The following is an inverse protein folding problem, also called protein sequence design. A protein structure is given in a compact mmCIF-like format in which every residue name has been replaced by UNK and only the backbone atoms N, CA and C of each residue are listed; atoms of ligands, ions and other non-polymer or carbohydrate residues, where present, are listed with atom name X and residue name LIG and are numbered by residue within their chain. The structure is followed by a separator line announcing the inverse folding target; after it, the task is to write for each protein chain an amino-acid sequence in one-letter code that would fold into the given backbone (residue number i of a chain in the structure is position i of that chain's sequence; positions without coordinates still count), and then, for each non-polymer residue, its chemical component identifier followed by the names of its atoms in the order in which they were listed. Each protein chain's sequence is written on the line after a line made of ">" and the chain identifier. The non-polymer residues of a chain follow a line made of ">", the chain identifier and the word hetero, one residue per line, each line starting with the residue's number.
data_IF_390259621529
#
_entry.id   IF_390259621529
#
_cell.length_a   1.000
_cell.length_b   1.000
_cell.length_c   1.000
_cell.angle_alpha   90.00
_cell.angle_beta   90.00
_cell.angle_gamma   90.00
#
_symmetry.space_group_name_H-M   'P 1'
#
loop_
_entity.id
_entity.type
_entity.pdbx_description
1 polymer ?
#
# COMPACT_ATOMS: atom_id res chain seq x y z
N UNK A 1 0.50 -10.01 -10.83
CA UNK A 1 0.41 -10.75 -9.09
C UNK A 1 -0.34 -10.38 -8.68
N UNK A 2 -0.85 -11.11 -7.90
CA UNK A 2 -1.67 -11.19 -7.05
C UNK A 2 -1.55 -10.62 -5.53
N UNK A 3 -2.77 -9.67 -5.47
CA UNK A 3 -3.17 -8.91 -4.29
C UNK A 3 -3.82 -9.83 -2.97
N UNK A 4 -2.81 -9.83 -1.53
CA UNK A 4 -2.99 -10.26 -0.40
C UNK A 4 -3.27 -9.31 0.56
N UNK A 5 -4.14 -9.34 1.60
CA UNK A 5 -4.28 -8.88 2.47
C UNK A 5 -4.27 -9.46 4.01
N UNK A 6 -3.55 -9.46 4.90
CA UNK A 6 -3.67 -9.85 6.12
C UNK A 6 -3.50 -8.58 7.52
N UNK A 7 -4.71 -8.99 7.56
CA UNK A 7 -5.21 -8.50 8.97
C UNK A 7 -5.87 -9.49 9.98
N UNK A 8 -5.26 -8.80 11.08
CA UNK A 8 -5.23 -9.99 12.52
C UNK A 8 -6.29 -9.84 12.91
N UNK A 9 -7.45 -10.50 12.65
CA UNK A 9 -9.27 -10.95 12.98
C UNK A 9 -9.63 -10.26 12.08
N UNK A 10 -9.41 -10.04 10.77
CA UNK A 10 -10.61 -9.98 9.34
C UNK A 10 -10.67 -11.17 9.11
N UNK A 11 -12.04 -10.96 8.65
CA UNK A 11 -12.87 -11.81 7.95
C UNK A 11 -12.56 -12.41 6.61
N UNK A 12 -12.52 -13.43 5.78
CA UNK A 12 -12.20 -13.31 4.45
C UNK A 12 -13.15 -11.86 3.26
N UNK A 13 -14.15 -11.80 4.02
CA UNK A 13 -14.80 -10.67 3.12
C UNK A 13 -14.42 -9.48 3.28
N UNK A 14 -14.11 -9.23 4.89
CA UNK A 14 -13.38 -7.88 5.16
C UNK A 14 -11.90 -7.84 4.35
N UNK A 15 -11.23 -9.04 4.14
CA UNK A 15 -9.78 -9.03 3.35
C UNK A 15 -9.99 -8.55 1.59
N UNK A 16 -11.33 -9.49 1.39
CA UNK A 16 -11.63 -9.29 -0.37
C UNK A 16 -11.88 -7.68 -0.22
N UNK A 17 -13.00 -6.72 0.39
CA UNK A 17 -13.32 -5.85 0.46
C UNK A 17 -12.10 -4.46 -0.10
N UNK A 18 -10.87 -4.62 1.29
CA UNK A 18 -9.58 -4.19 1.12
C UNK A 18 -8.88 -4.22 -0.31
N UNK A 19 -8.65 -5.65 -0.92
CA UNK A 19 -7.90 -5.97 -1.67
C UNK A 19 -8.62 -5.41 -2.90
N UNK A 20 -10.09 -5.08 -2.85
CA UNK A 20 -11.03 -5.10 -4.00
C UNK A 20 -10.50 -2.91 -4.06
N UNK A 21 -10.76 -2.54 -3.21
CA UNK A 21 -10.35 -1.20 -3.18
C UNK A 21 -8.62 -0.69 -3.42
N UNK A 22 -7.79 -1.53 -3.50
CA UNK A 22 -6.47 -1.45 -3.59
C UNK A 22 -6.46 -1.68 -5.16
N UNK A 23 -7.21 -2.30 -5.79
CA UNK A 23 -7.37 -2.87 -7.23
C UNK A 23 -7.97 -2.08 -8.28
N UNK A 24 -9.10 -1.24 -7.40
CA UNK A 24 -9.81 0.28 -7.72
C UNK A 24 -8.39 1.26 -7.68
N UNK A 25 -7.65 1.41 -6.64
CA UNK A 25 -6.74 2.77 -6.58
C UNK A 25 -6.09 2.18 -7.31
N UNK A 26 -5.36 1.12 -7.60
CA UNK A 26 -4.52 0.71 -8.78
C UNK A 26 -4.91 1.18 -10.51
N UNK A 27 -6.20 0.89 -10.60
CA UNK A 27 -7.00 0.90 -11.98
C UNK A 27 -7.11 2.68 -12.06
N UNK A 28 -7.34 3.02 -11.07
CA UNK A 28 -7.86 4.23 -11.22
C UNK A 28 -6.40 5.59 -11.55
N UNK A 29 -5.30 4.94 -10.46
CA UNK A 29 -3.72 5.57 -10.78
C UNK A 29 -2.94 5.07 -12.13
N UNK A 30 -3.61 3.93 -12.86
CA UNK A 30 -2.62 3.69 -13.54
C UNK A 30 -1.66 3.17 -13.64
N UNK A 31 -1.31 2.73 -12.55
CA UNK A 31 0.16 2.01 -11.78
C UNK A 31 -0.03 0.81 -11.40
N UNK A 32 0.69 -0.14 -11.60
CA UNK A 32 0.66 -1.73 -11.41
C UNK A 32 0.79 -1.82 -10.01
N UNK A 33 0.66 -2.60 -9.35
CA UNK A 33 0.41 -3.35 -8.27
C UNK A 33 1.68 -3.63 -8.34
N UNK A 34 2.88 -4.22 -8.68
CA UNK A 34 3.98 -4.30 -9.21
C UNK A 34 4.61 -2.87 -8.74
N UNK A 35 5.01 -2.24 -9.76
CA UNK A 35 5.41 -1.11 -9.52
C UNK A 35 5.27 -0.14 -8.03
N UNK A 36 4.59 -0.41 -7.80
CA UNK A 36 4.13 0.40 -6.37
C UNK A 36 4.48 -0.58 -5.68
N UNK A 37 4.80 -1.59 -5.17
CA UNK A 37 5.90 -2.70 -4.67
C UNK A 37 7.42 -2.15 -4.72
N UNK A 38 7.91 -2.12 -6.07
CA UNK A 38 8.94 -2.00 -6.78
C UNK A 38 9.87 -0.41 -6.13
N UNK A 39 8.57 0.28 -5.84
CA UNK A 39 8.52 1.77 -5.39
C UNK A 39 8.78 1.75 -3.78
N UNK A 40 8.35 0.77 -2.93
CA UNK A 40 8.87 0.35 -1.67
C UNK A 40 9.84 -0.04 -1.39
N UNK A 41 9.97 -1.17 -2.00
CA UNK A 41 10.92 -1.82 -1.96
C UNK A 41 12.30 -1.40 -2.20
N UNK A 42 12.45 -0.02 -3.22
CA UNK A 42 13.61 0.79 -3.33
C UNK A 42 13.86 1.78 -2.65
N UNK A 43 12.86 1.70 -1.15
CA UNK A 43 13.43 2.30 -0.02
C UNK A 43 13.99 1.96 1.12
N UNK A 44 13.09 0.78 1.03
CA UNK A 44 12.93 0.12 2.31
C UNK A 44 14.53 -1.02 2.08
N UNK A 45 14.72 -1.50 0.61
CA UNK A 45 16.22 -1.88 0.38
C UNK A 45 17.22 -1.43 0.46
N UNK A 46 17.38 -0.30 1.06
CA UNK A 46 19.16 0.46 1.33
C UNK A 46 18.76 1.03 3.04
N UNK A 47 18.25 0.64 3.73
CA UNK A 47 19.02 0.60 5.23
C UNK A 47 20.21 -0.25 5.53
N UNK A 48 21.10 -1.14 4.28
CA UNK A 48 22.17 -1.28 4.99
C UNK A 48 23.81 -0.86 3.86
N UNK A 49 22.93 -0.15 2.80
CA UNK A 49 24.06 0.87 1.87
C UNK A 49 23.85 1.74 1.14
N UNK A 50 24.21 3.27 2.26
CA UNK A 50 25.00 4.48 0.99
C UNK A 50 24.88 4.57 -0.73
N UNK A 51 23.48 5.34 -0.51
CA UNK A 51 23.24 5.98 -1.90
C UNK A 51 22.00 7.37 -2.06
N UNK A 52 22.78 8.43 -1.48
CA UNK A 52 21.77 9.56 -1.03
C UNK A 52 21.38 10.15 -2.47
N UNK A 53 22.11 10.16 -3.58
CA UNK A 53 22.19 10.88 -4.81
C UNK A 53 20.87 9.99 -5.31
N UNK A 54 20.30 8.81 -4.82
CA UNK A 54 18.60 8.36 -5.97
C UNK A 54 17.35 9.26 -5.45
N UNK A 55 17.97 9.45 -3.85
CA UNK A 55 16.67 10.13 -2.75
C UNK A 55 16.28 11.59 -3.34
N UNK A 56 17.26 12.48 -3.81
CA UNK A 56 17.24 13.89 -4.63
C UNK A 56 16.38 14.37 -5.19
N UNK A 57 15.95 13.18 -6.54
CA UNK A 57 15.55 13.20 -8.03
C UNK A 57 13.85 13.07 -7.29
N UNK A 58 13.03 12.30 -6.53
CA UNK A 58 11.53 12.64 -6.02
C UNK A 58 11.01 13.53 -5.53
N UNK A 59 10.68 14.46 -5.64
CA UNK A 59 10.03 15.33 -5.32
C UNK A 59 8.56 15.39 -5.49
N UNK A 60 8.08 14.44 -6.29
CA UNK A 60 6.72 14.60 -6.43
C UNK A 60 6.28 13.34 -6.11
N UNK A 61 4.76 13.09 -6.47
CA UNK A 61 4.33 11.69 -5.86
C UNK A 61 5.05 10.59 -7.11
N UNK A 62 4.88 9.34 -6.47
CA UNK A 62 5.47 8.35 -7.18
C UNK A 62 4.80 7.12 -6.76
N UNK A 63 5.72 6.50 -6.96
CA UNK A 63 5.12 4.46 -7.09
C UNK A 63 5.03 4.34 -5.11
N UNK A 64 5.86 4.99 -4.26
CA UNK A 64 6.17 5.11 -3.04
C UNK A 64 4.86 5.47 -2.68
N UNK A 65 4.36 7.21 -2.70
CA UNK A 65 3.21 7.36 -2.33
C UNK A 65 1.54 6.54 -2.72
N UNK A 66 1.96 6.06 -3.98
CA UNK A 66 0.56 5.36 -4.48
C UNK A 66 0.55 3.92 -3.59
N UNK A 67 1.88 3.26 -3.20
CA UNK A 67 1.67 2.33 -2.89
C UNK A 67 0.91 2.18 -0.97
N UNK A 68 1.56 3.68 -0.62
CA UNK A 68 0.83 4.13 0.39
C UNK A 68 -0.37 4.46 0.93
N UNK A 69 -0.99 5.51 -0.75
CA UNK A 69 -2.60 5.53 -0.60
C UNK A 69 -3.10 4.05 -0.70
N UNK A 70 -2.74 3.12 -1.95
CA UNK A 70 -3.38 2.37 -1.61
C UNK A 70 -3.62 1.29 -0.31
N UNK A 71 -2.59 1.22 0.37
CA UNK A 71 -2.50 0.87 1.61
C UNK A 71 -3.77 1.24 2.68
N UNK A 72 -3.99 2.33 2.90
CA UNK A 72 -4.97 3.33 3.02
C UNK A 72 -6.30 2.43 2.97
N UNK A 73 -5.97 2.90 1.57
CA UNK A 73 -7.70 2.57 0.94
C UNK A 73 -7.71 1.29 1.27
N UNK A 74 -6.94 0.17 0.67
CA UNK A 74 -7.11 -1.38 1.76
C UNK A 74 -8.09 -1.59 3.30
N UNK A 75 -6.90 -0.85 4.06
CA UNK A 75 -7.60 -0.88 5.38
C UNK A 75 -8.78 -0.07 5.70
N UNK A 76 -9.06 1.16 5.38
CA UNK A 76 -10.07 1.62 5.08
C UNK A 76 -11.33 0.62 4.83
N UNK A 77 -11.27 0.51 3.63
CA UNK A 77 -12.10 -0.63 3.14
C UNK A 77 -12.51 -2.12 3.93
N UNK A 78 -10.92 -2.63 4.45
CA UNK A 78 -11.18 -3.95 5.05
C UNK A 78 -11.82 -3.69 6.34
N UNK A 79 -11.38 -2.60 7.52
CA UNK A 79 -11.72 -2.70 8.74
C UNK A 79 -12.95 -1.03 8.74
N UNK A 80 -13.78 -1.01 7.59
CA UNK A 80 -14.87 0.18 7.49
C UNK A 80 -16.12 -0.29 8.79
N UNK A 81 -16.34 -1.31 8.97
CA UNK A 81 -17.00 -1.94 10.11
C UNK A 81 -16.41 -1.81 11.63
N UNK A 82 -15.22 -1.98 12.20
CA UNK A 82 -14.18 -1.86 13.04
C UNK A 82 -14.31 -0.50 13.59
N UNK A 83 -14.18 -1.06 14.69
CA UNK A 83 -14.10 0.23 16.35
C UNK A 83 -12.65 1.09 15.92
N UNK A 84 -12.44 2.26 15.88
CA UNK A 84 -11.48 3.09 15.64
C UNK A 84 -10.03 2.85 16.51
N UNK A 85 -10.17 2.21 17.83
CA UNK A 85 -9.12 1.75 18.29
C UNK A 85 -8.84 0.31 17.97
N UNK A 86 -9.37 -0.38 17.13
CA UNK A 86 -9.20 -2.01 16.80
C UNK A 86 -8.55 -2.00 14.91
N UNK A 87 -8.51 -0.66 14.57
CA UNK A 87 -8.37 -0.53 12.79
C UNK A 87 -6.73 -0.34 13.62
N UNK A 88 -5.82 -1.04 12.10
CA UNK A 88 -4.52 -0.83 12.18
C UNK A 88 -4.19 0.24 11.80
N UNK A 89 -3.50 1.15 12.23
CA UNK A 89 -2.44 2.31 11.66
C UNK A 89 -1.35 1.53 10.44
N UNK A 90 -1.82 2.81 9.93
CA UNK A 90 -0.81 2.62 8.23
C UNK A 90 0.60 3.17 8.44
#
# INVERSE_FOLDING_TARGET
>A
MKLRLEIKGASPAEQQRGISAADAFFVATGISAQRAADGMFALEGWDDASSWKAASQHRGRGPRSERLDANKAEIAACCADWPADAVPEN
#
